data_IF_160943002094
#
_entry.id   IF_160943002094
#
_cell.length_a   1.000
_cell.length_b   1.000
_cell.length_c   1.000
_cell.angle_alpha   90.00
_cell.angle_beta   90.00
_cell.angle_gamma   90.00
#
_symmetry.space_group_name_H-M   'P 1'
#
loop_
_entity.id
_entity.type
_entity.pdbx_description
1 polymer ?
#
# COMPACT_ATOMS: atom_id res chain seq x y z
N UNK A 1 -14.62 -3.79 58.41
CA UNK A 1 -14.74 -4.91 57.49
C UNK A 1 -14.90 -4.08 56.25
N UNK A 2 -14.04 -3.86 55.39
CA UNK A 2 -14.62 -2.84 53.95
C UNK A 2 -14.42 -3.69 53.13
N UNK A 3 -15.15 -4.49 52.42
CA UNK A 3 -15.05 -4.78 51.26
C UNK A 3 -15.25 -3.83 49.99
N UNK A 4 -14.28 -3.41 49.42
CA UNK A 4 -14.54 -2.85 48.11
C UNK A 4 -13.67 -3.59 46.86
N UNK A 5 -14.86 -4.23 45.67
CA UNK A 5 -14.21 -4.83 44.64
C UNK A 5 -13.54 -3.71 43.96
N UNK A 6 -12.45 -4.31 43.22
CA UNK A 6 -11.73 -3.36 41.87
C UNK A 6 -12.40 -4.28 41.21
N UNK A 7 -12.93 -3.36 39.93
CA UNK A 7 -13.10 -3.91 38.66
C UNK A 7 -11.57 -3.36 37.53
N UNK A 8 -10.68 -3.96 37.55
CA UNK A 8 -9.56 -3.39 36.52
C UNK A 8 -10.17 -3.67 35.04
N UNK A 9 -10.20 -2.16 34.51
CA UNK A 9 -10.41 -2.59 33.25
C UNK A 9 -9.14 -2.01 32.42
N UNK A 10 -8.69 -2.66 31.48
CA UNK A 10 -7.58 -3.65 30.49
C UNK A 10 -7.72 -2.44 29.51
N UNK A 11 -6.67 -1.11 29.78
CA UNK A 11 -6.95 -0.67 28.79
C UNK A 11 -5.36 -1.10 27.25
N UNK A 12 -5.30 -1.70 26.75
CA UNK A 12 -4.86 -2.14 25.19
C UNK A 12 -3.57 -0.95 24.94
N UNK A 13 -2.54 -0.37 25.36
CA UNK A 13 -1.98 0.25 23.99
C UNK A 13 -1.52 -0.71 23.04
N UNK A 14 -2.49 -0.43 21.83
CA UNK A 14 -1.75 -0.47 20.50
C UNK A 14 -0.29 0.43 20.26
N UNK A 15 0.65 -0.10 20.71
CA UNK A 15 2.19 0.14 19.75
C UNK A 15 1.74 0.23 17.95
N UNK A 16 1.49 1.24 17.17
CA UNK A 16 1.74 1.39 16.01
C UNK A 16 3.15 1.39 15.67
N UNK A 17 3.60 0.36 15.06
CA UNK A 17 4.73 0.05 13.96
C UNK A 17 4.75 0.46 12.90
N UNK A 18 5.32 1.78 12.62
CA UNK A 18 5.56 1.87 11.47
C UNK A 18 6.03 1.27 10.79
N UNK A 19 5.58 0.19 10.06
CA UNK A 19 6.04 -1.10 9.28
C UNK A 19 5.95 -1.01 8.07
N UNK A 20 6.44 -0.17 7.12
CA UNK A 20 6.25 0.21 5.73
C UNK A 20 7.49 0.79 4.89
N UNK A 21 7.10 1.19 3.29
CA UNK A 21 7.76 2.00 2.61
C UNK A 21 7.37 2.87 1.82
N UNK A 22 8.28 4.32 2.18
CA UNK A 22 7.74 5.36 1.03
C UNK A 22 8.92 5.78 0.06
N UNK A 23 8.84 6.53 -0.94
CA UNK A 23 9.77 7.01 -1.75
C UNK A 23 10.66 8.04 -0.91
N UNK A 24 11.96 8.09 -1.61
CA UNK A 24 12.74 8.72 -0.87
C UNK A 24 13.72 9.51 -2.30
N UNK A 25 13.36 8.90 -3.24
CA UNK A 25 13.47 9.51 -4.72
C UNK A 25 12.26 9.09 -5.57
N UNK A 26 12.21 10.40 -7.25
CA UNK A 26 12.10 11.45 -6.72
C UNK A 26 11.65 11.58 -5.43
N UNK A 27 12.53 13.11 -4.99
CA UNK A 27 11.87 13.77 -3.57
C UNK A 27 10.26 13.99 -3.66
N UNK A 28 9.98 13.67 -2.87
CA UNK A 28 7.82 13.93 -2.77
C UNK A 28 8.01 15.20 -2.40
N UNK A 29 6.01 15.33 -2.54
CA UNK A 29 5.47 16.36 -2.14
C UNK A 29 5.71 16.15 -0.29
N UNK A 30 5.58 17.60 -0.22
CA UNK A 30 5.36 17.48 1.77
C UNK A 30 6.08 16.80 2.12
N UNK A 31 7.12 16.28 2.16
CA UNK A 31 8.24 15.36 2.28
C UNK A 31 8.67 15.68 4.07
N UNK A 32 7.67 16.37 4.97
CA UNK A 32 7.77 16.32 6.53
C UNK A 32 6.61 16.42 6.96
N UNK A 33 5.96 16.00 6.48
CA UNK A 33 4.77 14.88 6.61
C UNK A 33 4.59 13.41 6.18
N UNK A 34 5.06 13.01 5.00
CA UNK A 34 4.72 12.29 4.60
C UNK A 34 4.98 10.96 5.44
N UNK A 35 4.03 10.29 5.51
CA UNK A 35 4.36 9.10 6.39
C UNK A 35 4.28 7.84 5.12
N UNK A 36 4.63 6.51 5.97
CA UNK A 36 5.06 5.35 5.30
C UNK A 36 3.57 4.90 5.04
N UNK A 37 2.29 4.70 5.99
CA UNK A 37 1.44 4.39 5.76
C UNK A 37 0.39 3.93 4.48
N UNK A 38 -0.49 2.64 4.64
CA UNK A 38 -1.04 2.52 3.31
C UNK A 38 -2.05 3.77 3.19
N UNK A 39 -2.66 4.25 2.35
CA UNK A 39 -3.56 5.54 2.11
C UNK A 39 -5.13 4.87 2.09
N UNK A 40 -5.89 5.30 2.42
CA UNK A 40 -7.37 5.42 2.32
C UNK A 40 -8.04 6.33 1.25
N UNK A 41 -9.38 6.01 0.63
CA UNK A 41 -10.09 6.48 0.02
C UNK A 41 -10.23 7.74 0.24
N UNK A 42 -9.90 8.68 1.50
CA UNK A 42 -10.25 10.24 1.55
C UNK A 42 -8.45 10.90 1.51
N UNK A 43 -7.83 9.64 1.61
CA UNK A 43 -6.48 10.49 1.25
C UNK A 43 -6.08 9.96 -0.31
N UNK A 44 -6.80 9.55 -0.91
CA UNK A 44 -6.15 9.17 -2.69
C UNK A 44 -6.63 11.02 -3.61
N UNK A 45 -5.94 11.01 -4.26
CA UNK A 45 -4.65 10.36 -4.66
C UNK A 45 -3.44 11.28 -3.55
N UNK A 46 -1.89 10.67 -3.38
CA UNK A 46 -0.55 11.13 -3.20
C UNK A 46 -1.05 11.74 -1.42
N UNK A 47 -1.68 10.99 -0.60
CA UNK A 47 -2.02 11.13 0.61
C UNK A 47 -2.08 13.17 0.28
N UNK A 48 -2.69 13.69 -0.45
CA UNK A 48 -3.46 14.28 -0.35
C UNK A 48 -4.01 15.68 0.97
N UNK A 49 -4.35 14.87 1.46
CA UNK A 49 -4.88 16.10 2.84
C UNK A 49 -3.37 16.18 3.48
N UNK A 50 -1.82 15.94 2.90
CA UNK A 50 -0.57 17.02 3.46
C UNK A 50 -0.42 17.75 2.78
N UNK A 51 -1.27 18.03 1.69
CA UNK A 51 -0.48 19.25 0.66
C UNK A 51 -0.27 18.95 -0.18
N UNK A 52 0.25 19.54 -1.25
CA UNK A 52 1.23 19.87 -2.19
C UNK A 52 2.40 20.61 -2.80
N UNK A 53 2.77 20.57 -1.16
CA UNK A 53 4.17 21.86 -0.75
C UNK A 53 5.43 21.08 -1.70
N UNK A 54 5.66 21.84 -2.56
CA UNK A 54 7.34 21.81 -3.59
C UNK A 54 8.47 21.57 -2.49
N UNK A 55 9.27 20.58 -1.98
CA UNK A 55 10.66 20.78 -1.26
C UNK A 55 11.49 20.98 -1.95
N UNK A 56 11.65 20.12 -3.52
CA UNK A 56 12.40 20.06 -4.49
C UNK A 56 11.65 19.88 -5.63
N UNK A 57 11.98 20.39 -6.59
CA UNK A 57 11.04 20.56 -7.78
C UNK A 57 12.14 18.89 -8.88
N UNK A 58 11.91 18.01 -9.09
CA UNK A 58 12.56 16.67 -9.49
C UNK A 58 12.96 17.09 -11.14
N UNK A 59 13.72 17.69 -11.97
CA UNK A 59 14.45 17.87 -13.25
C UNK A 59 14.09 16.70 -13.98
N UNK A 60 13.64 16.02 -14.66
CA UNK A 60 13.67 15.00 -15.14
C UNK A 60 13.48 14.85 -16.85
N UNK A 61 14.79 14.45 -17.64
CA UNK A 61 14.76 14.17 -18.85
C UNK A 61 13.96 13.08 -19.52
N UNK A 62 13.07 13.48 -20.96
CA UNK A 62 12.75 12.15 -21.57
C UNK A 62 13.38 11.32 -22.13
N UNK A 63 13.60 10.26 -22.00
CA UNK A 63 14.90 9.27 -22.47
C UNK A 63 16.00 8.96 -21.38
N UNK A 64 16.08 10.10 -20.61
CA UNK A 64 17.19 9.36 -20.08
C UNK A 64 16.79 8.81 -18.46
N UNK A 65 17.85 7.99 -18.13
CA UNK A 65 17.36 7.06 -17.09
C UNK A 65 17.42 8.13 -15.52
N UNK A 66 15.91 8.03 -15.12
CA UNK A 66 15.74 8.23 -13.67
C UNK A 66 15.79 7.23 -12.98
N UNK A 67 16.10 7.35 -11.33
CA UNK A 67 16.04 6.53 -10.17
C UNK A 67 14.70 6.60 -9.60
N UNK A 68 13.74 5.72 -9.29
CA UNK A 68 12.97 5.44 -7.79
C UNK A 68 13.60 5.03 -6.81
N UNK A 69 14.08 5.51 -5.78
CA UNK A 69 14.20 5.11 -4.39
C UNK A 69 13.18 5.32 -3.44
N UNK A 70 13.17 3.69 -3.14
CA UNK A 70 12.40 3.53 -1.97
C UNK A 70 12.78 2.99 -0.42
N UNK A 71 12.34 4.04 1.00
CA UNK A 71 13.07 3.31 1.91
C UNK A 71 11.88 2.77 3.12
N UNK A 72 12.48 2.11 3.57
CA UNK A 72 11.29 2.12 4.94
C UNK A 72 11.72 0.75 6.00
N UNK A 73 10.53 -0.14 6.71
CA UNK A 73 10.93 -1.12 7.42
C UNK A 73 10.56 -2.60 7.13
N UNK A 74 9.32 -2.31 6.45
CA UNK A 74 9.04 -3.68 5.99
C UNK A 74 8.43 -3.74 4.43
N UNK A 75 8.99 -4.37 3.76
CA UNK A 75 7.96 -4.92 2.44
C UNK A 75 6.68 -5.64 1.78
N UNK A 76 6.56 -6.14 3.09
CA UNK A 76 5.39 -7.40 2.95
C UNK A 76 5.54 -8.20 2.05
N UNK A 77 6.15 -8.77 1.86
CA UNK A 77 6.94 -9.69 0.74
C UNK A 77 7.16 -8.89 -0.43
N UNK A 78 7.30 -7.92 -0.54
CA UNK A 78 7.04 -6.84 -1.97
C UNK A 78 5.96 -6.73 -2.40
N UNK A 79 5.08 -6.97 -3.59
CA UNK A 79 3.87 -7.18 -4.46
C UNK A 79 4.74 -6.11 -6.01
N UNK A 80 3.68 -5.65 -6.03
CA UNK A 80 3.11 -4.99 -7.54
C UNK A 80 3.32 -3.77 -7.72
N UNK A 81 3.97 -2.94 -8.11
CA UNK A 81 3.84 -1.14 -8.30
C UNK A 81 4.00 -0.74 -10.01
N UNK A 82 2.88 0.44 -9.66
CA UNK A 82 3.21 1.25 -10.61
C UNK A 82 3.70 2.60 -10.68
N UNK A 83 4.64 2.99 -11.77
CA UNK A 83 4.90 4.49 -11.96
C UNK A 83 4.14 4.76 -12.51
N UNK A 84 3.62 6.63 -12.18
CA UNK A 84 2.39 6.69 -13.28
C UNK A 84 2.47 8.54 -13.14
N UNK A 85 2.20 9.01 -14.44
CA UNK A 85 2.15 10.76 -14.15
C UNK A 85 1.44 11.20 -14.62
N UNK A 86 0.59 12.46 -14.23
CA UNK A 86 -0.37 13.34 -14.40
C UNK A 86 0.33 14.71 -14.67
N UNK A 87 -0.22 15.20 -15.63
CA UNK A 87 -0.01 16.69 -15.96
C UNK A 87 -0.48 17.58 -14.78
N UNK A 88 -1.64 17.04 -13.99
CA UNK A 88 -1.48 18.28 -12.70
C UNK A 88 -1.03 18.39 -12.04
N UNK A 89 -0.29 19.32 -11.69
CA UNK A 89 0.81 19.94 -10.54
C UNK A 89 0.09 19.59 -8.68
N UNK A 90 -0.96 19.57 -8.55
CA UNK A 90 -2.13 19.70 -7.72
C UNK A 90 -2.92 18.09 -7.77
N UNK A 91 -2.59 17.25 -7.81
CA UNK A 91 -3.95 16.01 -8.41
C UNK A 91 -4.89 16.28 -7.35
N UNK A 92 -6.14 15.28 -8.24
CA UNK A 92 -7.34 15.48 -7.26
C UNK A 92 -7.76 13.88 -7.43
N UNK A 93 -9.09 13.51 -6.85
CA UNK A 93 -9.59 12.31 -7.31
C UNK A 93 -10.05 11.88 -8.74
N UNK A 94 -9.98 12.91 -9.55
CA UNK A 94 -10.69 13.07 -11.14
C UNK A 94 -8.97 13.03 -11.95
N UNK A 95 -8.01 13.23 -11.11
CA UNK A 95 -6.65 13.43 -12.28
C UNK A 95 -6.42 11.95 -12.66
N UNK A 96 -5.60 12.43 -14.18
CA UNK A 96 -5.30 11.22 -14.90
C UNK A 96 -4.21 10.40 -14.67
N UNK A 97 -4.10 9.72 -13.97
CA UNK A 97 -2.39 8.96 -13.80
C UNK A 97 -2.06 7.70 -14.41
N UNK A 98 -1.42 8.21 -15.54
CA UNK A 98 -1.01 7.45 -17.08
C UNK A 98 0.34 7.00 -16.24
N UNK A 99 0.29 5.16 -16.68
CA UNK A 99 1.27 4.35 -16.02
C UNK A 99 2.19 4.64 -17.19
N UNK A 100 3.91 4.56 -16.76
CA UNK A 100 4.83 4.93 -17.52
C UNK A 100 5.41 3.55 -17.19
N UNK A 101 5.36 2.81 -16.39
CA UNK A 101 6.01 1.82 -15.81
C UNK A 101 4.73 0.58 -14.48
N UNK A 102 4.91 -0.69 -15.06
CA UNK A 102 4.46 -1.64 -14.56
C UNK A 102 5.56 -2.38 -13.82
N UNK A 103 5.84 -3.26 -12.38
CA UNK A 103 6.40 -3.68 -11.19
C UNK A 103 5.63 -4.95 -10.94
N UNK A 104 5.70 -5.94 -11.90
CA UNK A 104 4.43 -7.73 -11.34
C UNK A 104 5.17 -8.56 -10.29
N UNK A 105 5.32 -8.44 -9.37
CA UNK A 105 6.65 -9.02 -8.58
C UNK A 105 7.65 -8.33 -7.90
N UNK A 106 8.57 -8.62 -7.03
CA UNK A 106 9.21 -7.99 -6.30
C UNK A 106 9.31 -6.55 -6.41
N UNK A 107 8.16 -5.90 -5.79
CA UNK A 107 8.67 -4.21 -5.70
C UNK A 107 7.40 -3.93 -4.46
N UNK A 108 8.12 -3.39 -3.35
CA UNK A 108 9.42 -3.37 -3.35
C UNK A 108 10.59 -4.42 -2.98
N UNK A 109 11.40 -4.42 -3.56
CA UNK A 109 12.75 -6.16 -3.53
C UNK A 109 13.91 -5.48 -2.35
N UNK A 110 13.20 -5.50 -0.62
CA UNK A 110 13.81 -4.75 -0.06
C UNK A 110 13.31 -3.43 0.67
N UNK A 111 13.60 -3.17 1.77
CA UNK A 111 13.71 -2.23 2.37
C UNK A 111 14.55 -0.84 2.29
N UNK A 112 14.99 -0.88 1.36
CA UNK A 112 16.12 0.59 0.58
C UNK A 112 15.93 -0.23 -1.04
N UNK A 113 15.48 0.01 -1.64
CA UNK A 113 15.17 -0.49 -3.02
C UNK A 113 15.28 0.45 -3.94
N UNK A 114 15.46 0.25 -4.93
CA UNK A 114 16.28 1.35 -6.13
C UNK A 114 15.88 0.66 -7.53
N UNK A 115 15.41 1.52 -7.87
CA UNK A 115 14.87 1.32 -9.69
C UNK A 115 15.24 2.04 -10.31
N UNK A 116 15.80 1.55 -11.72
CA UNK A 116 15.86 2.48 -13.17
C UNK A 116 14.72 2.44 -14.11
N UNK A 117 13.95 3.95 -13.89
CA UNK A 117 13.00 3.98 -14.78
C UNK A 117 13.54 5.13 -15.92
N UNK A 118 12.70 5.27 -17.00
CA UNK A 118 13.18 6.44 -17.91
C UNK A 118 11.35 6.86 -18.51
N UNK A 119 11.47 8.33 -18.49
CA UNK A 119 9.96 8.60 -18.89
C UNK A 119 10.00 8.72 -20.28
N UNK A 120 8.70 8.14 -20.88
CA UNK A 120 8.75 7.52 -22.65
C UNK A 120 8.39 8.82 -23.40
N UNK A 121 8.62 9.07 -24.56
CA UNK A 121 8.65 10.22 -25.32
C UNK A 121 7.01 10.74 -25.36
N UNK A 122 6.16 9.88 -25.15
CA UNK A 122 4.91 10.03 -25.03
C UNK A 122 4.58 11.61 -23.93
N UNK A 123 5.35 11.92 -22.86
CA UNK A 123 4.65 12.86 -21.97
C UNK A 123 5.18 14.03 -22.35
N UNK A 124 4.46 14.84 -21.88
CA UNK A 124 4.64 16.15 -22.09
C UNK A 124 5.59 17.20 -21.57
N UNK A 125 6.17 17.97 -22.45
CA UNK A 125 6.84 19.17 -21.59
C UNK A 125 6.26 19.76 -20.38
N UNK A 126 7.55 20.17 -19.30
CA UNK A 126 6.41 21.28 -18.29
C UNK A 126 6.56 20.35 -17.06
N UNK A 127 5.88 21.25 -16.22
CA UNK A 127 5.68 20.48 -14.26
C UNK A 127 4.21 19.91 -14.41
N UNK A 128 4.77 18.63 -13.97
CA UNK A 128 3.34 17.52 -13.96
C UNK A 128 3.86 16.94 -12.04
N UNK A 129 3.21 15.89 -11.93
CA UNK A 129 2.93 14.93 -10.79
C UNK A 129 3.75 13.51 -11.71
N UNK A 130 4.94 13.36 -11.53
CA UNK A 130 5.31 11.87 -10.66
C UNK A 130 4.58 10.84 -9.45
N UNK A 131 4.07 9.91 -9.64
CA UNK A 131 3.35 8.68 -8.77
C UNK A 131 3.76 7.78 -8.39
N UNK A 132 4.45 6.96 -7.63
CA UNK A 132 4.54 5.54 -7.15
C UNK A 132 3.37 5.15 -6.46
N UNK A 133 2.74 3.75 -6.93
CA UNK A 133 2.05 3.06 -6.40
C UNK A 133 2.53 2.06 -6.13
N UNK A 134 1.62 1.01 -4.84
CA UNK A 134 2.55 -0.29 -4.39
C UNK A 134 1.17 -1.04 -4.02
N UNK A 135 0.75 -2.21 -4.15
CA UNK A 135 0.03 -3.08 -3.46
C UNK A 135 0.71 -4.35 -2.84
N UNK A 136 0.76 -4.54 -1.53
CA UNK A 136 1.11 -4.95 -0.90
C UNK A 136 0.57 -6.48 -0.88
N UNK A 137 1.89 -7.84 -0.89
CA UNK A 137 1.58 -8.76 -1.01
C UNK A 137 0.95 -9.27 0.63
N UNK A 138 1.98 -9.26 1.85
CA UNK A 138 1.82 -10.42 2.48
C UNK A 138 1.41 -9.21 4.21
N UNK A 139 0.95 -8.16 3.83
CA UNK A 139 0.07 -7.01 4.34
C UNK A 139 -1.35 -7.98 5.68
N UNK A 140 -1.62 -8.74 5.18
CA UNK A 140 -2.43 -9.39 6.15
C UNK A 140 -4.36 -9.12 5.37
N UNK A 141 -4.08 -7.91 4.63
CA UNK A 141 -5.37 -7.15 4.08
C UNK A 141 -4.91 -6.31 2.66
N UNK A 142 -5.58 -6.03 1.90
CA UNK A 142 -5.19 -5.50 0.53
C UNK A 142 -5.27 -4.28 0.97
N UNK A 143 -3.95 -3.23 0.71
CA UNK A 143 -3.77 -2.61 0.93
C UNK A 143 -3.41 -1.52 -0.28
N UNK A 144 -3.04 -0.34 -0.38
CA UNK A 144 -2.58 0.66 -1.14
C UNK A 144 -1.82 1.78 -0.82
N UNK A 145 -0.52 1.43 -1.46
CA UNK A 145 0.40 2.83 -1.10
C UNK A 145 0.86 3.49 -2.20
N UNK A 146 0.58 5.38 -2.07
CA UNK A 146 0.58 6.24 -2.76
C UNK A 146 1.58 7.08 -2.89
N UNK A 147 3.04 7.61 -2.89
CA UNK A 147 3.56 8.90 -3.12
C UNK A 147 3.77 9.04 -4.44
N UNK A 148 3.96 10.72 -4.31
CA UNK A 148 3.84 11.77 -5.12
C UNK A 148 5.00 12.81 -5.34
N UNK A 149 5.58 12.67 -6.50
CA UNK A 149 6.91 13.81 -6.40
C UNK A 149 6.50 14.80 -7.88
N UNK A 150 6.38 16.41 -7.22
CA UNK A 150 6.91 16.98 -8.35
C UNK A 150 8.39 17.01 -9.63
N UNK A 151 7.66 17.10 -10.61
CA UNK A 151 8.24 17.00 -11.86
C UNK A 151 8.90 17.81 -12.49
N UNK A 152 9.55 18.33 -13.61
CA UNK A 152 9.44 19.14 -14.29
C UNK A 152 10.34 18.51 -15.49
N UNK A 153 9.26 18.70 -16.60
CA UNK A 153 9.76 17.14 -17.76
C UNK A 153 10.05 18.44 -18.98
N UNK A 154 11.66 18.00 -19.43
CA UNK A 154 12.38 18.06 -20.71
C UNK A 154 12.26 17.29 -21.72
N UNK A 155 12.26 17.87 -22.80
CA UNK A 155 12.51 16.49 -23.99
C UNK A 155 11.19 15.82 -24.48
N UNK A 156 9.79 16.25 -24.00
CA UNK A 156 8.69 15.31 -23.76
C UNK A 156 8.06 15.81 -25.36
N UNK A 157 6.83 15.51 -25.35
CA UNK A 157 6.01 15.69 -26.42
C UNK A 157 5.52 17.04 -25.93
N UNK A 158 5.23 17.92 -27.44
CA UNK A 158 4.48 18.88 -27.48
C UNK A 158 2.88 19.28 -26.92
N UNK A 159 2.43 17.56 -26.86
CA UNK A 159 1.13 17.68 -26.51
C UNK A 159 0.41 16.64 -26.14
N UNK A 160 -0.38 16.74 -25.18
CA UNK A 160 -0.91 15.51 -24.41
C UNK A 160 -1.69 14.10 -25.75
N UNK A 161 -1.64 13.86 -26.77
CA UNK A 161 -2.26 13.54 -27.49
C UNK A 161 -1.67 11.69 -27.38
N UNK A 162 -0.32 11.50 -26.90
CA UNK A 162 0.03 10.58 -26.99
C UNK A 162 0.24 10.23 -25.42
N UNK A 163 0.34 11.05 -24.69
CA UNK A 163 -0.19 11.10 -23.02
C UNK A 163 -1.34 9.90 -22.61
N UNK A 164 -2.63 10.79 -23.40
CA UNK A 164 -3.94 10.21 -23.27
C UNK A 164 -4.54 9.44 -23.85
N UNK A 165 -3.31 8.48 -24.63
CA UNK A 165 -3.22 6.94 -24.84
C UNK A 165 -2.63 6.19 -23.32
N UNK A 166 -1.90 6.24 -23.10
CA UNK A 166 -1.18 5.49 -21.72
C UNK A 166 -2.90 4.95 -21.12
N UNK A 167 -2.22 3.89 -20.91
CA UNK A 167 -2.99 3.19 -19.85
C UNK A 167 -3.18 3.95 -18.07
N UNK A 168 -4.48 4.67 -18.06
CA UNK A 168 -4.90 4.61 -16.69
C UNK A 168 -4.52 3.96 -15.61
N UNK A 169 -3.56 4.29 -14.38
CA UNK A 169 -3.36 3.99 -12.75
C UNK A 169 -4.79 2.67 -12.50
N UNK A 170 -3.79 1.82 -11.92
CA UNK A 170 -4.60 0.76 -11.45
C UNK A 170 -4.91 1.43 -9.61
N UNK A 171 -6.27 1.67 -9.24
CA UNK A 171 -6.59 2.18 -8.13
C UNK A 171 -7.66 0.87 -8.02
N UNK A 172 -7.43 0.36 -6.42
CA UNK A 172 -8.05 -0.76 -6.09
C UNK A 172 -7.88 -0.06 -4.41
N UNK A 173 -8.29 -1.61 -3.49
CA UNK A 173 -7.85 -1.45 -1.96
C UNK A 173 -8.74 -0.22 -1.17
N UNK A 174 -8.90 0.88 -1.19
CA UNK A 174 -9.03 2.13 -0.80
C UNK A 174 -10.57 2.59 -1.32
N UNK A 175 -11.54 1.69 -1.69
CA UNK A 175 -13.05 2.08 -1.73
C UNK A 175 -13.62 0.79 -2.19
N UNK A 176 -14.82 1.06 -2.47
CA UNK A 176 -15.84 -0.22 -3.13
C UNK A 176 -15.89 -1.00 -4.51
N UNK A 177 -15.26 -1.85 -4.90
CA UNK A 177 -15.80 -1.74 -6.59
C UNK A 177 -14.23 -2.91 -6.85
N UNK A 178 -13.18 -2.59 -6.57
CA UNK A 178 -12.17 -2.84 -6.81
C UNK A 178 -11.00 -3.40 -5.76
N UNK A 179 -10.52 -4.74 -6.07
CA UNK A 179 -9.70 -5.66 -4.75
C UNK A 179 -9.11 -6.37 -5.20
N UNK A 180 -7.50 -5.80 -5.06
CA UNK A 180 -6.25 -7.21 -4.97
C UNK A 180 -6.61 -8.51 -4.30
N UNK A 181 -6.32 -9.77 -5.14
CA UNK A 181 -6.35 -10.68 -4.07
C UNK A 181 -5.11 -11.07 -3.12
N UNK A 182 -5.46 -11.38 -1.82
CA UNK A 182 -4.74 -11.03 -0.86
C UNK A 182 -3.56 -12.13 -0.97
N UNK A 183 -2.47 -12.22 -0.17
CA UNK A 183 -1.14 -12.62 -0.38
C UNK A 183 -0.68 -12.81 -1.74
N UNK A 184 -1.13 -12.78 -2.79
CA UNK A 184 -0.80 -12.66 -4.42
C UNK A 184 0.08 -11.20 -4.70
N UNK A 185 0.56 -11.43 -5.95
CA UNK A 185 1.18 -9.99 -6.60
C UNK A 185 0.21 -9.72 -7.03
N UNK A 186 0.19 -8.58 -7.35
CA UNK A 186 -1.51 -8.00 -8.53
C UNK A 186 -0.58 -8.02 -10.32
N UNK A 187 -1.54 -8.33 -10.60
CA UNK A 187 -1.24 -9.00 -12.28
C UNK A 187 -2.07 -7.72 -12.82
N UNK A 188 -1.59 -6.63 -13.57
CA UNK A 188 -2.02 -5.38 -13.59
C UNK A 188 -3.05 -5.61 -14.83
N UNK A 189 -4.04 -5.26 -14.81
CA UNK A 189 -5.06 -5.50 -16.09
C UNK A 189 -4.49 -4.63 -17.54
N UNK A 190 -3.90 -3.21 -16.98
CA UNK A 190 -3.10 -2.56 -18.01
C UNK A 190 -1.94 -2.32 -18.04
N UNK A 191 -1.05 -3.02 -18.12
CA UNK A 191 0.85 -2.43 -17.28
C UNK A 191 1.39 -2.03 -18.16
N UNK A 192 0.85 -1.49 -19.21
CA UNK A 192 1.23 -0.71 -20.27
C UNK A 192 2.81 -1.34 -20.99
N UNK A 193 3.03 -0.78 -21.80
CA UNK A 193 4.41 -1.36 -22.45
C UNK A 193 5.58 -1.53 -21.58
N UNK A 194 6.43 -0.71 -20.45
CA UNK A 194 7.15 -1.28 -20.14
C UNK A 194 6.74 -1.72 -18.74
N UNK A 195 7.13 -3.08 -19.12
CA UNK A 195 6.85 -4.29 -18.07
C UNK A 195 7.46 -4.97 -17.47
N UNK A 196 8.14 -5.25 -15.88
CA UNK A 196 8.80 -5.72 -15.38
C UNK A 196 8.26 -7.14 -14.78
N UNK A 197 8.56 -8.10 -14.66
CA UNK A 197 8.23 -9.39 -14.55
C UNK A 197 8.84 -10.34 -13.55
N UNK A 198 8.90 -10.60 -12.39
CA UNK A 198 10.22 -11.66 -11.66
C UNK A 198 9.95 -12.95 -12.03
N UNK A 199 9.52 -13.29 -13.16
CA UNK A 199 9.00 -14.41 -13.25
C UNK A 199 8.10 -15.76 -12.76
N UNK A 200 7.87 -15.15 -11.33
CA UNK A 200 7.08 -15.57 -10.47
C UNK A 200 5.42 -15.37 -10.68
N UNK A 201 5.08 -15.20 -11.83
CA UNK A 201 3.73 -15.33 -12.56
C UNK A 201 2.80 -16.07 -11.75
N UNK A 202 3.51 -17.57 -11.10
CA UNK A 202 2.35 -18.43 -10.55
C UNK A 202 2.00 -18.40 -9.33
N UNK A 203 2.54 -16.52 -8.70
CA UNK A 203 1.77 -16.11 -7.35
C UNK A 203 1.51 -14.63 -7.68
N UNK A 204 1.12 -14.42 -8.70
CA UNK A 204 0.36 -12.90 -9.60
C UNK A 204 -1.46 -13.35 -9.87
N UNK A 205 -2.10 -12.54 -9.46
CA UNK A 205 -3.55 -12.63 -9.92
C UNK A 205 -3.95 -11.37 -10.14
N UNK A 206 -4.81 -11.40 -10.88
CA UNK A 206 -5.46 -9.71 -11.62
C UNK A 206 -6.55 -9.81 -10.43
N UNK A 207 -7.00 -7.98 -10.23
CA UNK A 207 -7.64 -7.62 -9.49
C UNK A 207 -9.20 -8.12 -9.47
N UNK A 208 -10.00 -8.15 -8.66
CA UNK A 208 -11.38 -8.02 -8.81
C UNK A 208 -12.16 -7.80 -8.77
N UNK A 209 -13.13 -7.83 -9.44
CA UNK A 209 -14.87 -6.52 -9.32
C UNK A 209 -14.18 -5.39 -10.55
N UNK A 210 -14.67 -4.16 -10.23
CA UNK A 210 -14.86 -2.95 -11.37
C UNK A 210 -13.44 -2.30 -11.56
N UNK A 211 -12.50 -2.71 -12.23
CA UNK A 211 -10.86 -2.71 -11.85
C UNK A 211 -10.70 -1.76 -13.27
N UNK A 212 -11.52 -1.01 -13.64
CA UNK A 212 -11.35 0.25 -14.37
C UNK A 212 -10.84 -0.41 -15.71
N UNK A 213 -10.83 -1.17 -16.44
CA UNK A 213 -10.02 -1.67 -17.76
C UNK A 213 -10.49 -0.28 -18.49
N UNK A 214 -9.57 0.44 -18.77
CA UNK A 214 -9.83 1.83 -19.95
C UNK A 214 -8.21 1.42 -20.28
N UNK A 215 -8.19 0.84 -21.25
CA UNK A 215 -6.81 1.18 -21.99
C UNK A 215 -6.23 0.27 -22.53
N UNK A 216 -6.45 0.59 -24.31
CA UNK A 216 -6.36 -0.52 -25.39
C UNK A 216 -4.71 -1.11 -25.23
N UNK A 217 -4.53 -2.11 -24.97
CA UNK A 217 -3.72 -2.98 -24.94
C UNK A 217 -3.89 -4.22 -25.80
N UNK A 218 -3.30 -4.98 -26.79
CA UNK A 218 -3.35 -5.50 -27.54
C UNK A 218 -3.33 -6.89 -27.57
N UNK A 219 -4.13 -7.82 -27.31
CA UNK A 219 -4.22 -9.64 -27.26
C UNK A 219 -4.45 -10.00 -26.06
N UNK A 220 -5.92 -10.51 -25.97
CA UNK A 220 -6.21 -11.36 -24.78
C UNK A 220 -7.72 -12.04 -24.95
N UNK A 221 -8.06 -12.82 -25.49
CA UNK A 221 -9.34 -13.40 -26.16
C UNK A 221 -9.59 -13.76 -24.54
N UNK A 222 -11.23 -13.31 -24.50
CA UNK A 222 -11.89 -14.34 -23.24
C UNK A 222 -13.79 -14.10 -24.40
N UNK A 223 -14.68 -14.94 -23.89
CA UNK A 223 -15.66 -14.92 -25.50
C UNK A 223 -16.43 -14.28 -24.45
N UNK A 224 -17.54 -13.66 -25.62
CA UNK A 224 -18.52 -12.56 -24.94
C UNK A 224 -19.69 -13.44 -24.80
N UNK A 225 -20.71 -12.53 -24.83
CA UNK A 225 -22.78 -12.87 -25.57
C UNK A 225 -22.78 -12.00 -24.47
N UNK A 226 -23.96 -11.46 -25.15
CA UNK A 226 -24.51 -9.96 -26.18
C UNK A 226 -24.97 -8.84 -25.66
N UNK A 227 -25.35 -7.93 -26.13
CA UNK A 227 -25.41 -6.35 -26.17
C UNK A 227 -27.15 -6.55 -25.84
N UNK A 228 -27.71 -4.75 -25.36
CA UNK A 228 -28.96 -4.40 -25.85
C UNK A 228 -28.77 -3.04 -26.11
N UNK A 229 -28.90 -2.57 -27.07
CA UNK A 229 -28.77 -1.45 -27.91
C UNK A 229 -30.37 -0.72 -27.23
N UNK A 230 -29.95 0.90 -26.95
CA UNK A 230 -30.74 2.02 -26.97
C UNK A 230 -30.28 3.47 -27.60
N UNK A 231 -30.64 3.54 -28.83
CA UNK A 231 -30.21 4.72 -29.65
C UNK A 231 -30.29 6.38 -28.86
N UNK A 232 -29.26 6.83 -29.69
CA UNK A 232 -29.01 8.70 -30.14
C UNK A 232 -30.46 9.26 -29.48
N UNK A 233 -30.00 10.63 -29.29
CA UNK A 233 -30.91 11.84 -28.75
C UNK A 233 -29.92 12.61 -29.21
N UNK A 234 -29.40 14.05 -29.36
CA UNK A 234 -29.03 15.43 -29.37
C UNK A 234 -29.68 16.08 -29.62
N UNK A 235 -29.33 17.76 -29.75
CA UNK A 235 -29.63 18.16 -28.48
C UNK A 235 -30.73 19.43 -28.33
N UNK A 236 -31.24 20.32 -27.35
CA UNK A 236 -31.89 21.46 -27.65
C UNK A 236 -31.18 22.45 -26.04
N UNK A 237 -30.81 23.73 -26.22
CA UNK A 237 -30.90 24.88 -25.55
C UNK A 237 -30.82 25.25 -26.64
N UNK A 238 -31.57 26.69 -26.35
CA UNK A 238 -31.31 27.65 -24.89
C UNK A 238 -32.42 28.85 -24.85
N UNK A 239 -32.68 29.25 -23.14
CA UNK A 239 -32.84 30.90 -23.31
C UNK A 239 -31.84 31.23 -21.92
N UNK A 240 -31.57 32.73 -21.95
CA UNK A 240 -31.26 33.21 -21.06
C UNK A 240 -32.55 34.21 -19.56
N UNK A 241 -32.01 34.11 -18.47
CA UNK A 241 -31.95 35.69 -18.49
C UNK A 241 -31.78 35.73 -16.86
N UNK A 242 -31.19 36.98 -16.46
CA UNK A 242 -29.96 37.91 -15.83
C UNK A 242 -30.92 38.08 -14.27
N UNK A 243 -30.43 38.99 -13.61
CA UNK A 243 -30.20 38.69 -12.26
C UNK A 243 -31.30 39.51 -11.36
N UNK A 244 -31.55 39.22 -9.72
CA UNK A 244 -30.83 40.21 -8.66
C UNK A 244 -31.71 39.67 -7.31
N UNK A 245 -30.83 40.18 -6.49
CA UNK A 245 -30.74 40.41 -4.87
C UNK A 245 -30.90 38.97 -4.11
N UNK A 246 -29.95 39.29 -2.98
CA UNK A 246 -30.36 38.33 -1.63
C UNK A 246 -30.83 39.53 -0.56
N UNK A 247 -30.57 39.78 0.43
CA UNK A 247 -30.40 38.81 1.32
C UNK A 247 -30.85 38.42 2.43
N UNK A 248 -30.65 36.80 3.62
CA UNK A 248 -31.20 36.88 4.79
C UNK A 248 -30.40 36.22 5.57
N UNK A 249 -29.39 35.83 6.49
CA UNK A 249 -28.60 34.98 7.46
C UNK A 249 -29.86 34.98 8.37
N UNK A 250 -29.21 33.07 8.70
CA UNK A 250 -29.30 33.24 10.38
C UNK A 250 -28.25 33.05 11.15
N UNK A 251 -28.33 33.30 12.50
CA UNK A 251 -28.14 33.40 14.10
C UNK A 251 -26.68 32.20 13.86
N UNK A 252 -25.38 32.90 14.47
CA UNK A 252 -24.47 32.43 15.03
C UNK A 252 -24.52 31.14 16.38
N UNK A 253 -24.63 29.83 17.07
CA UNK A 253 -24.45 29.79 17.96
C UNK A 253 -22.95 29.31 18.47
N UNK A 254 -22.65 29.84 19.93
CA UNK A 254 -21.70 29.86 20.79
C UNK A 254 -21.01 28.60 20.96
N UNK A 255 -19.59 28.23 21.50
CA UNK A 255 -19.10 27.37 22.09
C UNK A 255 -18.99 27.00 23.28
N UNK A 256 -18.65 25.60 24.15
CA UNK A 256 -18.78 24.80 25.31
C UNK A 256 -17.29 25.16 25.32
N UNK A 257 -17.10 24.95 26.37
CA UNK A 257 -15.48 25.15 26.90
C UNK A 257 -14.69 23.90 27.22
N UNK A 258 -13.30 23.67 27.64
CA UNK A 258 -12.26 22.43 27.16
C UNK A 258 -12.16 22.00 29.17
N UNK A 259 -12.19 21.28 29.01
CA UNK A 259 -11.20 20.45 30.33
C UNK A 259 -10.31 19.62 30.29
N UNK A 260 -9.19 20.32 30.84
CA UNK A 260 -7.78 19.11 31.22
C UNK A 260 -8.00 18.04 31.55
N UNK A 261 -7.26 16.80 31.45
CA UNK A 261 -6.43 16.20 32.03
C UNK A 261 -5.23 16.30 32.51
N UNK A 262 -4.93 15.72 33.34
CA UNK A 262 -3.45 16.09 34.28
C UNK A 262 -2.30 14.51 33.63
N UNK A 263 -0.97 14.57 34.14
CA UNK A 263 0.32 13.84 33.49
C UNK A 263 -0.31 12.78 34.85
N UNK A 264 0.14 10.88 34.35
CA UNK A 264 0.48 10.55 35.01
C UNK A 264 1.83 9.40 34.44
N UNK A 265 3.00 9.53 35.40
CA UNK A 265 3.79 8.61 36.70
C UNK A 265 4.08 7.33 35.36
N UNK A 266 5.76 6.99 35.03
CA UNK A 266 5.42 5.82 35.14
C UNK A 266 5.39 4.53 36.24
N UNK A 267 5.24 3.26 35.83
CA UNK A 267 5.82 2.11 36.51
C UNK A 267 6.36 1.12 36.03
N UNK A 268 6.96 0.35 36.34
CA UNK A 268 7.24 -1.19 36.59
C UNK A 268 7.24 -2.46 35.63
N UNK A 269 8.32 -2.80 34.96
CA UNK A 269 8.89 -4.56 34.96
C UNK A 269 8.11 -5.68 35.80
N UNK A 270 7.82 -6.22 34.74
CA UNK A 270 7.39 -7.78 34.96
C UNK A 270 7.81 -8.98 34.39
N UNK A 271 8.55 -9.68 34.13
CA UNK A 271 9.06 -11.17 34.38
C UNK A 271 9.10 -12.16 33.11
N UNK A 272 10.70 -11.18 32.62
CA UNK A 272 11.17 -12.06 31.57
C UNK A 272 11.87 -13.06 31.74
N UNK A 273 12.18 -14.12 30.90
CA UNK A 273 12.85 -15.61 31.40
C UNK A 273 14.10 -15.19 30.54
N UNK A 274 15.22 -15.30 31.49
CA UNK A 274 16.36 -14.62 30.76
C UNK A 274 17.11 -15.32 29.74
N UNK A 275 17.64 -14.43 28.67
CA UNK A 275 18.16 -15.30 27.45
C UNK A 275 19.76 -14.27 27.43
N UNK A 276 20.27 -15.21 26.37
CA UNK A 276 21.83 -14.60 26.13
C UNK A 276 22.02 -13.57 24.57
N UNK A 277 21.24 -14.37 23.86
CA UNK A 277 21.34 -13.53 22.15
C UNK A 277 20.53 -13.14 22.16
N UNK A 278 20.64 -11.90 21.68
CA UNK A 278 19.65 -10.51 21.06
C UNK A 278 18.82 -11.27 19.61
N UNK A 279 17.62 -10.67 19.71
CA UNK A 279 17.08 -11.96 18.64
C UNK A 279 16.85 -12.94 18.36
N UNK A 280 17.13 -13.80 19.35
CA UNK A 280 16.90 -15.03 19.22
C UNK A 280 15.32 -15.39 19.39
N UNK A 281 14.80 -15.75 18.80
CA UNK A 281 13.48 -16.54 18.98
C UNK A 281 13.24 -17.78 19.79
N UNK A 282 12.71 -17.41 21.24
CA UNK A 282 12.71 -18.54 22.40
C UNK A 282 11.54 -19.67 22.55
N UNK A 283 11.36 -20.57 22.39
CA UNK A 283 9.56 -21.22 22.31
C UNK A 283 9.44 -21.42 24.11
N UNK A 284 8.68 -21.37 24.29
CA UNK A 284 7.74 -21.41 25.43
C UNK A 284 6.38 -22.65 25.28
N UNK A 285 6.66 -23.86 25.04
CA UNK A 285 6.06 -24.36 24.34
C UNK A 285 5.25 -24.45 22.87
N UNK A 286 4.35 -24.69 22.22
CA UNK A 286 4.08 -24.98 20.94
C UNK A 286 3.21 -23.93 20.42
N UNK A 287 2.96 -22.91 21.52
CA UNK A 287 1.79 -22.24 20.99
C UNK A 287 2.24 -20.85 21.65
N UNK A 288 3.50 -20.30 22.19
CA UNK A 288 3.94 -19.40 22.48
C UNK A 288 5.27 -19.30 22.03
N UNK A 289 5.65 -17.90 21.68
CA UNK A 289 7.29 -17.65 21.31
C UNK A 289 8.06 -15.97 21.89
N UNK A 290 8.32 -16.09 22.31
CA UNK A 290 9.44 -14.88 22.67
C UNK A 290 10.58 -13.94 21.68
N UNK A 291 10.67 -13.24 21.82
CA UNK A 291 11.87 -12.31 20.92
C UNK A 291 13.04 -11.98 22.44
N UNK A 292 14.14 -12.42 22.13
CA UNK A 292 15.45 -11.92 23.64
C UNK A 292 15.43 -10.46 22.88
N UNK A 293 15.09 -9.92 24.37
CA UNK A 293 15.72 -8.51 23.91
C UNK A 293 16.60 -7.42 25.34
N UNK A 294 17.74 -7.57 25.20
CA UNK A 294 18.73 -7.38 26.12
C UNK A 294 18.66 -8.31 27.40
N UNK A 295 18.74 -9.72 27.24
CA UNK A 295 18.66 -10.70 28.45
C UNK A 295 17.00 -11.08 28.80
N UNK A 296 16.00 -10.55 28.11
CA UNK A 296 15.04 -10.86 28.93
C UNK A 296 14.18 -11.03 27.69
N UNK A 297 13.19 -11.93 27.94
CA UNK A 297 11.99 -12.65 26.57
C UNK A 297 10.71 -11.53 27.11
N UNK A 298 10.12 -10.99 26.18
CA UNK A 298 8.68 -10.88 26.06
C UNK A 298 7.97 -11.68 25.18
N UNK A 299 7.18 -12.30 26.38
CA UNK A 299 6.44 -13.85 25.47
C UNK A 299 5.11 -13.26 24.79
N UNK A 300 4.77 -13.96 23.64
CA UNK A 300 3.82 -13.58 22.74
C UNK A 300 3.48 -14.99 21.96
N UNK A 301 1.78 -14.96 21.47
CA UNK A 301 1.26 -16.48 21.09
C UNK A 301 1.74 -16.31 19.96
N UNK A 302 1.81 -17.90 19.88
CA UNK A 302 1.95 -17.85 17.49
C UNK A 302 0.55 -17.54 17.14
N UNK A 303 0.84 -17.24 15.82
CA UNK A 303 -0.58 -16.96 15.25
C UNK A 303 -1.04 -18.67 14.78
N UNK A 304 -2.20 -18.14 14.36
CA UNK A 304 -3.26 -19.28 14.28
C UNK A 304 -2.53 -20.24 13.03
N UNK A 305 -2.76 -21.72 12.88
CA UNK A 305 -2.11 -22.22 11.66
C UNK A 305 -0.29 -22.53 11.75
N UNK A 306 0.49 -21.70 13.13
CA UNK A 306 1.43 -21.71 13.59
C UNK A 306 2.48 -22.75 14.66
N UNK A 307 3.41 -22.91 14.77
CA UNK A 307 3.96 -23.32 16.24
C UNK A 307 5.19 -23.14 16.29
N UNK A 308 5.52 -22.96 17.89
CA UNK A 308 6.92 -22.63 18.01
C UNK A 308 7.64 -23.88 18.68
N UNK A 309 8.77 -24.14 17.80
CA UNK A 309 9.51 -25.31 17.94
C UNK A 309 10.97 -24.72 17.27
N UNK A 310 12.00 -25.38 18.68
CA UNK A 310 13.69 -25.65 18.15
C UNK A 310 13.46 -24.12 17.30
N UNK A 311 13.40 -23.11 18.27
CA UNK A 311 13.57 -21.47 18.50
C UNK A 311 13.01 -20.83 16.95
N UNK A 312 11.92 -21.71 16.81
CA UNK A 312 11.42 -20.29 15.48
C UNK A 312 9.86 -20.87 15.51
N UNK A 313 9.34 -20.12 14.39
CA UNK A 313 7.69 -20.15 14.13
C UNK A 313 7.47 -21.21 13.07
N UNK A 314 6.68 -21.69 12.87
CA UNK A 314 6.98 -22.69 11.99
C UNK A 314 5.18 -22.94 11.45
N UNK A 315 4.93 -23.75 10.68
CA UNK A 315 3.57 -24.20 9.75
C UNK A 315 3.08 -25.10 10.71
N UNK A 316 2.00 -25.17 11.42
CA UNK A 316 1.85 -26.47 12.41
C UNK A 316 1.76 -27.58 11.93
N UNK A 317 1.43 -27.73 10.43
CA UNK A 317 1.49 -28.71 9.59
C UNK A 317 3.00 -29.47 9.21
N UNK A 318 4.12 -28.41 9.54
CA UNK A 318 5.39 -29.22 9.55
C UNK A 318 5.87 -29.96 10.85
N UNK A 319 5.42 -29.49 11.44
CA UNK A 319 5.35 -29.85 13.14
C UNK A 319 4.98 -31.20 13.62
N UNK A 320 3.75 -31.06 13.20
CA UNK A 320 2.86 -32.41 13.01
C UNK A 320 3.68 -33.31 12.10
N UNK A 321 4.09 -33.48 10.97
CA UNK A 321 4.96 -33.99 9.64
C UNK A 321 6.50 -34.44 10.77
N UNK A 322 6.90 -33.81 11.28
CA UNK A 322 8.17 -34.09 12.28
C UNK A 322 8.35 -34.67 13.43
N UNK A 323 6.49 -34.38 14.25
CA UNK A 323 6.27 -35.38 15.11
C UNK A 323 6.24 -37.01 14.26
N UNK A 324 5.41 -37.09 13.49
CA UNK A 324 5.24 -38.26 12.73
C UNK A 324 6.10 -39.08 12.10
N UNK A 325 6.95 -38.25 11.74
CA UNK A 325 8.33 -38.99 11.32
C UNK A 325 9.25 -39.73 12.31
N UNK A 326 9.00 -39.40 13.93
CA UNK A 326 9.87 -40.30 14.95
C UNK A 326 8.96 -40.72 15.56
N UNK A 327 8.19 -41.78 15.11
CA UNK A 327 7.32 -42.84 15.08
C UNK A 327 8.36 -43.88 14.77
N UNK A 328 8.96 -44.71 14.64
CA UNK A 328 9.87 -45.70 14.58
C UNK A 328 8.99 -46.84 14.58
N UNK A 329 8.96 -47.44 13.27
CA UNK A 329 8.15 -48.75 12.81
C UNK A 329 8.68 -49.32 13.15
N UNK A 330 7.59 -50.39 14.18
CA UNK A 330 8.37 -51.98 14.41
C UNK A 330 8.95 -52.49 13.57
N UNK A 331 10.54 -52.79 13.11
CA UNK A 331 10.85 -54.06 12.42
C UNK A 331 10.29 -55.36 12.58
N UNK A 332 8.90 -55.69 12.08
CA UNK A 332 8.30 -57.17 12.07
C UNK A 332 9.48 -57.59 11.56
N UNK A 333 10.31 -58.68 12.28
CA UNK A 333 11.29 -59.49 11.42
C UNK A 333 10.08 -60.83 11.45
N UNK A 334 9.83 -61.25 10.14
CA UNK A 334 9.37 -62.45 9.85
C UNK A 334 10.50 -63.46 9.71
N UNK A 335 10.32 -64.68 10.26
CA UNK A 335 11.49 -65.75 9.99
C UNK A 335 12.91 -65.43 10.42
#
# INVERSE_FOLDING_TARGET
>A
MSLRSALLAAATLMASANAHVLVSKPVPYSVDKLDNSPITGAQYPCKAQNGFTVSEMNSMKVGEEQTLQLKGSAIHGGGSCQLSVTTDTEPTANSKFKVIMSMEGNCPKGTDASYSFKLPDSIPNGKATFAWSWFSRLSGAPELYMNCAPIDVTGGASDTSAFDQLPDLLVANIGEGCTTVANMNTKFPNPGENLITDNSLAESQPPTGNCGASGNSPGGNSPGSPASSGAAGAPSSPASSAPAAGPSQPAESAPAAPSSPASPSSPATGGGQACTENGAVVCNGADQFGICNNGQVVWQAVSAGTTCSNGAIQKRTNYIRQLKGRVARPRVIQE
#
